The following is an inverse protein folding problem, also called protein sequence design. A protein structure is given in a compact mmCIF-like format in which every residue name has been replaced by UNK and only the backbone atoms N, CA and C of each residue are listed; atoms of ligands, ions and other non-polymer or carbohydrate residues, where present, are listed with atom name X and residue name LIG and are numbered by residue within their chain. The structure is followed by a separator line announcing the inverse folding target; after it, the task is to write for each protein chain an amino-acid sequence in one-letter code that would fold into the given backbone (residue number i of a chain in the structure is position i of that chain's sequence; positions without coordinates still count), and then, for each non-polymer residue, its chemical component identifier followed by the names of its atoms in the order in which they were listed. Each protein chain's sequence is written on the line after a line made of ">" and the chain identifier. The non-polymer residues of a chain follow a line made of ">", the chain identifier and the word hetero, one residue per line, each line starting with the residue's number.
data_IF_679983215042
#
_entry.id   IF_679983215042
#
_cell.length_a   1.000
_cell.length_b   1.000
_cell.length_c   1.000
_cell.angle_alpha   90.00
_cell.angle_beta   90.00
_cell.angle_gamma   90.00
#
_symmetry.space_group_name_H-M   'P 1'
#
loop_
_entity.id
_entity.type
_entity.pdbx_description
1 polymer ?
#
# COMPACT_ATOMS: atom_id res chain seq x y z
N UNK A 1 -13.40 -20.41 -20.73
CA UNK A 1 -13.03 -20.26 -19.85
C UNK A 1 -11.76 -19.28 -20.41
N UNK A 2 -12.00 -17.23 -19.98
CA UNK A 2 -11.12 -16.76 -20.52
C UNK A 2 -9.61 -16.63 -19.81
N UNK A 3 -8.86 -17.31 -19.97
CA UNK A 3 -7.17 -16.96 -19.63
C UNK A 3 -7.04 -15.68 -19.24
N UNK A 4 -6.99 -15.50 -17.97
CA UNK A 4 -6.99 -13.78 -18.02
C UNK A 4 -5.63 -13.67 -17.42
N UNK A 5 -4.66 -13.24 -17.92
CA UNK A 5 -3.58 -13.19 -17.48
C UNK A 5 -3.41 -12.52 -16.04
N UNK A 6 -2.08 -12.88 -15.29
CA UNK A 6 -1.64 -11.58 -14.80
C UNK A 6 -1.79 -10.19 -15.14
N UNK A 7 -2.25 -9.27 -14.87
CA UNK A 7 -2.11 -7.37 -14.83
C UNK A 7 -1.99 -7.03 -13.55
N UNK A 8 -0.81 -5.96 -14.21
CA UNK A 8 -0.29 -5.29 -12.94
C UNK A 8 -0.12 -3.58 -13.50
N UNK A 9 -1.34 -2.91 -12.64
CA UNK A 9 -0.93 -1.51 -12.78
C UNK A 9 -0.18 -0.84 -11.70
N UNK A 10 0.54 0.08 -12.48
CA UNK A 10 1.29 1.31 -11.58
C UNK A 10 0.57 1.80 -11.19
N UNK A 11 0.71 2.43 -9.61
CA UNK A 11 0.37 3.61 -9.20
C UNK A 11 1.15 4.54 -8.63
N UNK A 12 2.58 4.63 -9.62
CA UNK A 12 3.22 5.79 -8.87
C UNK A 12 2.45 7.08 -10.44
N UNK A 13 3.63 7.98 -9.77
CA UNK A 13 3.30 9.57 -10.39
C UNK A 13 2.31 10.09 -9.25
N UNK A 14 1.08 11.08 -10.00
CA UNK A 14 0.90 12.14 -8.72
C UNK A 14 -0.51 11.73 -8.10
N UNK A 15 -1.09 12.18 -6.65
CA UNK A 15 -1.47 11.81 -5.93
C UNK A 15 -2.16 13.24 -5.50
N UNK A 16 -3.31 13.37 -4.89
CA UNK A 16 -4.01 14.22 -4.41
C UNK A 16 -3.27 13.78 -2.56
N UNK A 17 -3.37 15.16 -2.27
CA UNK A 17 -2.40 14.95 -0.99
C UNK A 17 -3.25 15.96 0.11
N UNK A 18 -2.96 15.43 1.50
CA UNK A 18 -3.48 16.28 2.82
C UNK A 18 -2.67 15.96 3.80
N UNK A 19 -2.69 16.70 4.74
CA UNK A 19 -1.99 16.53 5.97
C UNK A 19 -2.90 16.49 7.19
N UNK A 20 -4.55 16.82 6.77
CA UNK A 20 -5.28 16.88 7.68
C UNK A 20 -5.34 15.83 8.90
N UNK A 21 -5.69 16.31 10.33
CA UNK A 21 -5.66 15.41 10.93
C UNK A 21 -7.63 15.27 11.65
N UNK A 22 -7.76 14.15 11.46
CA UNK A 22 -8.90 13.33 11.34
C UNK A 22 -9.22 12.60 11.97
N UNK A 23 -10.49 12.65 12.78
CA UNK A 23 -10.77 11.83 14.38
C UNK A 23 -10.57 9.95 13.70
N UNK A 24 -10.26 9.20 14.19
CA UNK A 24 -10.46 7.95 13.78
C UNK A 24 -11.91 7.46 13.31
N UNK A 25 -11.71 6.54 12.11
CA UNK A 25 -12.57 6.23 11.34
C UNK A 25 -12.77 7.37 9.79
N UNK A 26 -12.65 8.72 10.29
CA UNK A 26 -12.92 9.96 9.09
C UNK A 26 -11.57 9.88 8.55
N UNK A 27 -11.99 10.50 7.15
CA UNK A 27 -11.34 11.08 6.15
C UNK A 27 -11.33 11.96 5.70
N UNK A 28 -10.61 13.04 4.92
CA UNK A 28 -11.06 14.21 4.47
C UNK A 28 -11.40 14.34 2.93
N UNK A 29 -12.35 14.80 2.97
CA UNK A 29 -13.22 15.06 1.63
C UNK A 29 -12.59 15.93 0.98
N UNK A 30 -11.87 17.20 1.33
CA UNK A 30 -11.19 17.96 0.03
C UNK A 30 -9.45 17.98 0.38
N UNK A 31 -8.82 17.69 -0.95
CA UNK A 31 -8.07 17.78 -1.18
C UNK A 31 -6.98 18.91 -1.90
N UNK A 32 -6.50 19.63 -1.12
CA UNK A 32 -6.16 20.94 -2.03
C UNK A 32 -4.76 21.03 -2.35
N UNK A 33 -3.72 19.90 -2.50
CA UNK A 33 -2.36 19.84 -2.98
C UNK A 33 -2.30 18.27 -3.18
N UNK A 34 -0.90 18.22 -4.02
CA UNK A 34 -0.77 17.19 -4.50
C UNK A 34 0.81 16.47 -4.34
N UNK A 35 1.31 15.42 -4.47
CA UNK A 35 2.40 14.81 -4.43
C UNK A 35 2.48 13.97 -5.23
N UNK A 36 3.92 13.43 -5.46
CA UNK A 36 4.50 12.54 -6.42
C UNK A 36 4.96 11.24 -5.92
N UNK A 37 4.02 10.30 -5.66
CA UNK A 37 4.81 9.07 -5.53
C UNK A 37 5.60 7.62 -6.42
N UNK A 38 6.42 7.46 -6.09
CA UNK A 38 7.19 6.69 -4.29
C UNK A 38 7.61 8.36 -4.12
N UNK A 39 7.31 8.85 -2.93
CA UNK A 39 8.29 9.84 -2.20
C UNK A 39 7.82 10.04 -0.84
N UNK A 40 8.72 10.66 -0.18
CA UNK A 40 8.44 11.19 1.60
C UNK A 40 7.53 12.53 1.25
N UNK A 41 7.18 13.04 2.16
CA UNK A 41 6.71 14.12 2.34
C UNK A 41 7.79 14.85 2.56
N UNK A 42 8.69 14.81 3.32
CA UNK A 42 9.99 15.64 3.35
C UNK A 42 10.80 16.17 2.29
N UNK A 43 11.16 14.60 1.15
CA UNK A 43 11.33 15.38 -0.43
C UNK A 43 10.49 16.19 -1.04
N UNK A 44 9.15 15.82 -0.86
CA UNK A 44 7.83 16.54 -1.65
C UNK A 44 8.22 17.64 -0.79
N UNK A 45 8.93 18.49 0.51
CA UNK A 45 8.70 19.52 0.70
C UNK A 45 7.55 20.31 1.29
N UNK A 46 7.04 18.84 2.37
CA UNK A 46 5.54 19.03 2.98
C UNK A 46 5.92 19.03 4.24
N UNK A 47 5.39 19.99 5.01
CA UNK A 47 5.16 19.66 6.40
C UNK A 47 6.09 21.07 6.64
N UNK A 48 6.69 21.21 7.92
CA UNK A 48 7.65 22.25 8.47
C UNK A 48 8.78 22.12 8.31
N UNK A 49 9.60 23.26 7.37
CA UNK A 49 10.81 23.33 6.78
C UNK A 49 11.70 23.02 8.10
N UNK A 50 12.76 22.42 8.51
CA UNK A 50 13.68 21.57 9.24
C UNK A 50 15.00 22.91 9.33
N UNK A 51 15.19 23.96 9.87
CA UNK A 51 16.44 24.46 9.61
C UNK A 51 17.53 24.01 10.45
N UNK A 52 17.16 23.07 11.75
CA UNK A 52 18.30 22.77 12.81
C UNK A 52 18.65 21.34 11.84
N UNK A 53 20.58 21.83 12.13
CA UNK A 53 20.86 20.44 11.92
C UNK A 53 21.52 19.73 12.93
N UNK A 54 20.77 19.15 13.72
CA UNK A 54 21.24 17.97 14.71
C UNK A 54 22.48 17.16 14.22
N UNK A 55 23.10 16.90 15.53
CA UNK A 55 24.33 16.35 15.17
C UNK A 55 24.16 14.51 16.16
N UNK A 56 23.33 14.52 16.72
CA UNK A 56 23.04 13.65 17.53
C UNK A 56 22.40 12.44 16.80
N UNK A 57 21.09 12.67 15.61
CA UNK A 57 20.06 12.00 15.26
C UNK A 57 20.20 12.79 13.85
N UNK A 58 19.62 11.26 13.36
CA UNK A 58 18.73 11.68 11.31
C UNK A 58 17.96 12.87 11.61
N UNK A 59 17.30 13.92 10.76
CA UNK A 59 16.37 14.71 10.83
C UNK A 59 15.54 14.74 9.39
N UNK A 60 14.75 15.15 9.06
CA UNK A 60 14.17 15.37 7.83
C UNK A 60 14.19 17.08 7.74
N UNK A 61 14.32 17.19 6.84
CA UNK A 61 14.84 18.97 5.84
C UNK A 61 13.20 19.14 5.84
N UNK A 62 12.26 18.48 5.64
CA UNK A 62 10.55 19.18 6.03
C UNK A 62 10.20 18.25 7.01
N UNK A 63 10.07 18.34 8.23
CA UNK A 63 9.25 17.44 9.21
C UNK A 63 7.81 17.74 9.95
N UNK A 64 7.15 16.82 9.87
CA UNK A 64 6.33 16.08 9.71
C UNK A 64 6.02 14.85 10.22
N UNK A 65 4.84 14.75 11.22
CA UNK A 65 4.60 13.75 11.97
C UNK A 65 3.11 13.74 12.31
N UNK A 66 1.78 12.55 12.03
CA UNK A 66 1.02 12.66 12.12
C UNK A 66 0.06 11.68 10.78
N UNK A 67 -0.93 12.31 10.47
CA UNK A 67 -1.34 11.83 9.43
C UNK A 67 -1.61 12.83 8.19
N UNK A 68 -0.62 11.82 6.63
CA UNK A 68 -0.75 12.24 5.87
C UNK A 68 -1.75 11.07 5.23
N UNK A 69 -2.54 11.99 3.68
CA UNK A 69 -3.71 11.39 2.79
C UNK A 69 -3.39 11.56 2.02
N UNK A 70 -3.31 10.17 1.11
CA UNK A 70 -2.84 9.91 -0.66
C UNK A 70 -3.69 9.66 -1.36
N UNK A 71 -4.79 9.74 -2.22
CA UNK A 71 -6.15 9.70 -3.27
C UNK A 71 -5.53 9.66 -4.66
N UNK A 72 -5.96 8.66 -4.80
CA UNK A 72 -5.58 8.72 -6.59
C UNK A 72 -7.13 7.90 -7.28
N UNK A 73 -7.78 8.12 -8.12
CA UNK A 73 -8.42 7.48 -8.96
C UNK A 73 -7.58 6.39 -10.24
N UNK A 74 -8.26 5.49 -10.47
CA UNK A 74 -7.93 4.71 -11.44
C UNK A 74 -8.82 4.18 -12.04
N UNK A 75 -8.88 3.47 -13.26
CA UNK A 75 -9.70 2.51 -14.03
C UNK A 75 -9.04 1.57 -14.22
N UNK A 76 -9.68 0.64 -13.63
CA UNK A 76 -9.68 -0.84 -14.26
C UNK A 76 -10.44 -1.19 -15.16
N UNK A 77 -10.18 -2.45 -15.81
CA UNK A 77 -10.79 -2.57 -17.00
C UNK A 77 -12.14 -3.16 -16.78
N UNK A 78 -13.48 -2.97 -17.38
CA UNK A 78 -14.74 -3.61 -16.84
C UNK A 78 -14.76 -5.21 -16.56
N UNK A 79 -14.37 -5.60 -17.90
CA UNK A 79 -14.34 -7.67 -18.12
C UNK A 79 -13.39 -8.20 -16.92
N UNK A 80 -12.64 -7.08 -15.71
CA UNK A 80 -12.00 -7.84 -14.78
C UNK A 80 -12.86 -7.69 -13.58
N UNK A 81 -13.99 -7.29 -13.68
CA UNK A 81 -15.41 -6.67 -12.43
C UNK A 81 -16.46 -7.43 -12.55
N UNK A 82 -16.81 -8.12 -13.96
CA UNK A 82 -17.91 -8.93 -14.28
C UNK A 82 -18.71 -9.59 -13.10
N UNK A 83 -19.58 -8.79 -12.48
CA UNK A 83 -20.38 -10.47 -11.28
C UNK A 83 -20.73 -11.05 -12.00
N UNK A 84 -21.41 -11.73 -13.54
CA UNK A 84 -21.65 -12.75 -13.70
C UNK A 84 -20.79 -13.74 -14.31
N UNK A 85 -19.58 -13.38 -14.57
CA UNK A 85 -18.45 -14.07 -14.41
C UNK A 85 -17.38 -14.30 -13.28
N UNK A 86 -17.76 -13.74 -12.49
CA UNK A 86 -16.74 -13.93 -11.61
C UNK A 86 -15.79 -12.45 -11.16
N UNK A 87 -16.02 -11.64 -10.17
CA UNK A 87 -14.54 -10.94 -10.46
C UNK A 87 -13.07 -11.14 -9.81
N UNK A 88 -12.05 -10.84 -11.07
CA UNK A 88 -10.70 -11.49 -10.98
C UNK A 88 -10.21 -11.11 -9.33
N UNK A 89 -9.40 -11.66 -8.50
CA UNK A 89 -8.43 -11.26 -7.18
C UNK A 89 -8.03 -10.19 -7.51
N UNK A 90 -7.91 -9.35 -6.71
CA UNK A 90 -7.41 -7.82 -7.12
C UNK A 90 -6.14 -7.84 -5.27
N UNK A 91 -4.83 -7.80 -5.80
CA UNK A 91 -3.96 -7.26 -4.78
C UNK A 91 -3.55 -5.87 -4.56
N UNK A 92 -3.84 -5.09 -3.69
CA UNK A 92 -2.89 -4.06 -3.70
C UNK A 92 -1.94 -3.54 -2.87
N UNK A 93 -0.56 -4.03 -3.43
CA UNK A 93 0.48 -3.62 -2.53
C UNK A 93 1.55 -2.28 -2.22
N UNK A 94 1.88 -1.58 -1.25
CA UNK A 94 2.19 -0.60 -0.80
C UNK A 94 3.75 -1.11 -0.71
N UNK A 95 4.99 -0.71 -1.22
CA UNK A 95 6.40 -1.19 -0.61
C UNK A 95 6.70 -0.14 0.55
N UNK A 96 7.66 -0.30 1.42
CA UNK A 96 8.04 0.89 2.32
C UNK A 96 7.37 2.04 2.53
N UNK A 97 6.47 1.81 3.47
CA UNK A 97 5.59 2.90 4.19
C UNK A 97 5.89 2.57 5.46
N UNK A 98 5.10 3.84 6.11
CA UNK A 98 4.66 4.00 7.62
C UNK A 98 3.55 2.95 7.93
N UNK A 99 2.95 3.21 8.74
CA UNK A 99 1.51 1.96 8.97
C UNK A 99 0.47 3.24 8.06
N UNK A 100 -0.20 2.18 7.50
CA UNK A 100 -1.45 2.50 6.71
C UNK A 100 -2.56 1.97 6.94
N UNK A 101 -3.44 2.74 6.71
CA UNK A 101 -5.24 2.20 6.37
C UNK A 101 -5.13 2.75 4.99
N UNK A 102 -6.55 1.77 4.33
CA UNK A 102 -6.85 1.64 3.14
C UNK A 102 -7.92 1.93 3.04
N UNK A 103 -8.67 2.58 1.89
CA UNK A 103 -9.82 2.34 1.79
C UNK A 103 -10.58 2.33 0.30
N UNK A 104 -11.40 2.07 -0.22
CA UNK A 104 -11.75 1.74 -1.28
C UNK A 104 -13.33 2.38 -1.96
N UNK A 105 -13.18 3.44 -2.29
CA UNK A 105 -14.61 4.03 -2.67
C UNK A 105 -15.26 4.51 -1.21
N UNK A 106 -14.63 5.03 -0.56
CA UNK A 106 -14.50 5.16 1.08
C UNK A 106 -15.37 4.19 1.84
N UNK A 107 -15.33 2.82 1.46
CA UNK A 107 -15.20 1.42 1.93
C UNK A 107 -14.29 1.45 2.50
N UNK A 108 -13.54 1.03 4.25
CA UNK A 108 -12.47 0.86 5.33
C UNK A 108 -12.29 -1.12 3.89
N UNK A 109 -11.23 -0.70 4.08
CA UNK A 109 -10.52 -2.14 3.59
C UNK A 109 -9.51 -3.24 4.53
N UNK A 110 -8.26 -2.08 5.33
CA UNK A 110 -7.98 -2.47 6.69
C UNK A 110 -6.69 -1.47 6.90
N UNK A 111 -6.16 -1.95 8.10
CA UNK A 111 -4.93 -1.39 8.55
C UNK A 111 -3.94 -2.51 8.55
N UNK A 112 -2.58 -2.17 8.26
CA UNK A 112 -1.29 -2.50 8.44
C UNK A 112 -0.52 -2.13 9.30
N UNK A 113 0.43 -2.53 10.03
CA UNK A 113 1.41 -1.21 11.08
C UNK A 113 2.37 -2.14 10.98
N UNK A 114 2.85 -3.21 10.24
CA UNK A 114 4.48 -3.64 9.55
C UNK A 114 5.39 -2.63 9.12
N UNK A 115 6.97 -2.20 10.00
CA UNK A 115 7.13 -1.42 9.24
C UNK A 115 8.77 -2.43 8.68
N UNK A 116 8.48 -2.98 7.88
CA UNK A 116 9.43 -4.16 7.11
C UNK A 116 8.96 -5.23 6.27
N UNK A 117 7.32 -5.29 6.15
CA UNK A 117 7.23 -5.74 5.11
C UNK A 117 6.34 -5.45 4.09
N UNK A 118 6.28 -5.03 2.67
CA UNK A 118 5.16 -4.83 1.90
C UNK A 118 3.59 -4.96 2.45
N UNK A 119 2.67 -3.73 2.64
CA UNK A 119 1.26 -3.89 3.20
C UNK A 119 0.54 -4.49 1.61
N UNK A 120 0.16 -5.28 1.93
CA UNK A 120 -0.52 -6.30 0.79
C UNK A 120 -2.13 -6.29 1.25
N UNK A 121 -3.25 -5.35 0.28
CA UNK A 121 -4.06 -5.56 0.59
C UNK A 121 -5.19 -6.28 -0.15
N UNK A 122 -6.24 -7.21 -0.10
CA UNK A 122 -7.30 -7.99 -1.03
C UNK A 122 -8.47 -6.83 -1.08
N UNK A 123 -8.57 -6.16 -2.26
CA UNK A 123 -9.78 -5.29 -2.60
C UNK A 123 -10.77 -6.21 -3.01
N UNK A 124 -10.62 -7.15 -3.48
CA UNK A 124 -11.70 -7.81 -4.59
C UNK A 124 -13.08 -7.02 -4.37
N UNK A 125 -13.28 -7.99 -3.17
CA UNK A 125 -15.07 -7.23 -2.52
C UNK A 125 -15.29 -5.74 -2.34
N UNK A 126 -14.31 -5.11 -2.86
CA UNK A 126 -14.52 -3.15 -3.22
C UNK A 126 -14.68 -3.34 -4.00
N UNK A 127 -14.22 -3.83 -5.02
CA UNK A 127 -14.06 -2.84 -6.82
C UNK A 127 -15.36 -3.49 -7.29
N UNK A 128 -16.46 -2.62 -7.46
CA UNK A 128 -17.42 -3.07 -7.71
C UNK A 128 -18.39 -2.55 -9.05
N UNK A 129 -17.19 -1.39 -9.27
CA UNK A 129 -16.99 -0.30 -11.14
C UNK A 129 -15.79 -0.12 -11.64
N UNK A 130 -16.05 -0.04 -12.89
CA UNK A 130 -14.47 0.70 -13.57
C UNK A 130 -13.48 1.98 -12.80
N UNK A 131 -14.10 2.96 -12.15
CA UNK A 131 -13.37 4.04 -11.40
C UNK A 131 -13.47 3.51 -10.57
N UNK A 132 -12.18 3.49 -9.80
CA UNK A 132 -12.15 3.25 -8.26
C UNK A 132 -11.36 4.57 -7.70
N UNK A 133 -12.02 4.57 -6.57
CA UNK A 133 -11.30 5.53 -5.58
C UNK A 133 -10.18 5.00 -4.57
N UNK A 134 -9.25 5.31 -4.62
CA UNK A 134 -8.12 4.33 -3.43
C UNK A 134 -7.88 5.79 -3.15
N UNK A 135 -8.17 5.83 -1.25
CA UNK A 135 -7.65 6.45 -0.26
C UNK A 135 -6.69 6.02 0.48
N UNK A 136 -5.66 6.19 0.38
CA UNK A 136 -4.41 5.64 1.78
C UNK A 136 -4.74 6.33 2.56
N UNK A 137 -4.18 6.52 4.10
CA UNK A 137 -3.89 7.21 4.98
C UNK A 137 -2.80 6.24 5.39
N UNK A 138 -1.16 7.18 5.50
CA UNK A 138 0.19 6.94 6.09
C UNK A 138 0.27 7.70 7.90
N UNK A 139 0.06 7.19 8.55
CA UNK A 139 1.07 7.49 10.02
C UNK A 139 2.38 7.28 10.75
N UNK A 140 3.39 8.17 11.20
CA UNK A 140 4.18 8.11 11.24
C UNK A 140 4.57 8.18 13.08
N UNK A 141 3.31 8.43 13.29
CA UNK A 141 3.26 8.10 15.09
C UNK A 141 2.30 7.26 15.64
N UNK A 142 2.25 6.90 17.14
CA UNK A 142 1.60 5.82 17.58
C UNK A 142 2.30 4.19 17.02
N UNK A 143 3.54 4.04 16.99
CA UNK A 143 4.05 2.90 16.58
C UNK A 143 3.89 1.92 17.44
N UNK A 144 3.54 0.97 17.12
CA UNK A 144 3.57 -0.40 18.21
C UNK A 144 4.60 -0.94 19.00
N UNK A 145 5.50 -0.34 18.31
CA UNK A 145 6.96 -0.39 19.26
C UNK A 145 7.52 0.61 19.46
N UNK A 146 8.41 0.77 20.27
CA UNK A 146 8.72 2.06 20.64
C UNK A 146 11.26 1.38 20.67
N UNK A 147 11.66 2.89 20.31
CA UNK A 147 12.93 2.99 20.49
C UNK A 147 13.74 1.46 19.49
N UNK A 148 12.91 0.72 18.69
CA UNK A 148 13.69 -0.04 17.53
C UNK A 148 14.74 1.01 16.37
N UNK A 149 15.18 0.32 15.68
CA UNK A 149 15.80 0.83 14.54
C UNK A 149 14.86 1.40 13.65
N UNK A 150 13.65 1.03 13.69
CA UNK A 150 12.95 1.46 12.16
C UNK A 150 12.16 2.82 13.21
N UNK A 151 12.35 2.81 14.15
CA UNK A 151 12.14 3.96 14.71
C UNK A 151 12.47 5.29 15.93
N UNK A 152 13.78 4.87 15.90
CA UNK A 152 14.53 5.50 17.13
C UNK A 152 15.36 6.63 15.75
N UNK A 153 15.12 7.64 16.23
CA UNK A 153 16.39 9.17 15.35
C UNK A 153 17.61 8.69 15.38
N UNK A 154 18.01 7.91 16.43
CA UNK A 154 19.82 7.54 15.62
C UNK A 154 20.22 6.62 14.43
N UNK A 155 19.10 6.10 13.92
CA UNK A 155 19.06 5.22 12.80
C UNK A 155 18.17 5.68 11.53
N UNK A 156 17.40 6.48 11.57
CA UNK A 156 16.47 6.83 10.36
C UNK A 156 15.60 8.37 10.87
N UNK A 157 15.46 9.13 9.92
CA UNK A 157 14.22 10.11 10.53
C UNK A 157 13.35 9.86 10.36
N UNK A 158 12.02 10.09 11.36
CA UNK A 158 10.46 10.08 11.54
C UNK A 158 10.13 10.34 9.90
N UNK A 159 10.54 9.78 8.59
CA UNK A 159 9.61 10.21 7.47
C UNK A 159 8.12 9.80 7.60
N UNK A 160 7.61 10.13 6.43
CA UNK A 160 5.96 9.42 6.08
C UNK A 160 6.25 9.63 5.08
N UNK A 161 5.32 8.91 4.15
CA UNK A 161 5.14 8.41 2.89
C UNK A 161 5.23 7.43 2.24
N UNK A 162 5.18 6.73 1.23
CA UNK A 162 5.28 5.83 0.08
C UNK A 162 6.80 5.56 -0.71
N UNK A 163 7.22 4.72 -0.45
CA UNK A 163 8.73 4.68 -0.87
C UNK A 163 9.26 4.20 -1.99
N UNK A 164 8.57 2.97 -1.59
CA UNK A 164 9.14 1.41 -2.65
C UNK A 164 7.96 1.31 -4.20
N UNK A 165 7.52 0.60 -4.83
CA UNK A 165 6.65 0.20 -5.19
C UNK A 165 5.12 -0.05 -4.97
N UNK A 166 4.57 0.62 -5.82
CA UNK A 166 2.62 0.73 -5.50
C UNK A 166 1.71 0.40 -6.84
N UNK A 167 1.31 -1.23 -6.90
CA UNK A 167 0.89 -1.78 -7.87
C UNK A 167 -0.83 -2.37 -7.09
N UNK A 168 -1.37 -2.67 -8.32
CA UNK A 168 -2.55 -3.59 -8.10
C UNK A 168 -2.36 -4.26 -9.21
N UNK A 169 -2.54 -5.71 -8.45
CA UNK A 169 -2.19 -6.67 -9.75
C UNK A 169 -3.87 -7.59 -9.35
N UNK A 170 -4.15 -8.05 -10.82
CA UNK A 170 -5.23 -8.63 -11.20
C UNK A 170 -4.87 -9.51 -11.53
N UNK A 171 -5.30 -10.92 -10.72
CA UNK A 171 -4.75 -12.39 -10.92
C UNK A 171 -6.11 -13.07 -11.53
N UNK A 172 -5.61 -14.29 -12.57
CA UNK A 172 -6.33 -15.24 -12.92
C UNK A 172 -7.37 -15.88 -11.94
N UNK A 173 -8.33 -15.89 -11.90
CA UNK A 173 -9.41 -16.93 -11.00
C UNK A 173 -8.60 -18.21 -10.59
N UNK A 174 -7.65 -18.77 -11.00
CA UNK A 174 -6.70 -19.45 -10.62
C UNK A 174 -5.12 -19.28 -10.34
N UNK A 175 -5.07 -18.83 -9.37
CA UNK A 175 -3.38 -18.86 -9.87
C UNK A 175 -3.15 -19.05 -8.54
N UNK A 176 -1.27 -19.65 -8.41
CA UNK A 176 -0.25 -19.99 -7.53
C UNK A 176 -0.24 -18.42 -6.27
N UNK A 177 -0.91 -18.73 -5.40
CA UNK A 177 -0.35 -17.17 -4.35
C UNK A 177 0.59 -17.76 -3.64
N UNK A 178 0.93 -18.64 -2.99
CA UNK A 178 2.51 -18.68 -2.76
C UNK A 178 3.47 -19.78 -3.09
N UNK A 179 4.27 -19.86 -3.74
CA UNK A 179 5.37 -20.96 -3.98
C UNK A 179 6.11 -21.20 -2.87
N UNK A 180 6.79 -22.41 -2.39
CA UNK A 180 8.00 -22.43 -1.09
C UNK A 180 8.56 -23.25 -2.01
N UNK A 181 9.72 -22.99 -2.36
CA UNK A 181 10.90 -23.83 -2.68
C UNK A 181 11.50 -24.58 -1.70
N UNK A 182 11.87 -25.62 -1.07
CA UNK A 182 12.48 -26.44 -0.34
C UNK A 182 13.92 -27.44 -1.05
N UNK A 183 15.00 -26.82 -0.75
CA UNK A 183 16.21 -26.98 -1.68
C UNK A 183 16.88 -28.89 -0.86
N UNK A 184 17.25 -29.56 -1.74
CA UNK A 184 18.33 -30.86 -1.00
C UNK A 184 19.18 -31.06 -1.78
N UNK A 185 20.38 -30.02 -1.08
CA UNK A 185 21.81 -29.99 -1.96
C UNK A 185 22.30 -31.79 -1.99
N UNK A 186 21.51 -32.40 -1.21
CA UNK A 186 22.51 -33.72 -1.14
C UNK A 186 21.99 -34.38 -2.33
N UNK A 187 20.61 -34.97 -2.85
CA UNK A 187 20.13 -35.21 -3.65
C UNK A 187 19.54 -34.02 -4.85
N UNK A 188 20.59 -33.46 -5.45
CA UNK A 188 19.96 -32.14 -6.40
C UNK A 188 19.24 -31.64 -7.02
N UNK A 189 17.88 -31.38 -5.83
CA UNK A 189 16.37 -31.30 -6.43
C UNK A 189 16.66 -30.68 -5.14
N UNK A 190 15.15 -30.25 -5.82
CA UNK A 190 14.25 -28.77 -5.01
C UNK A 190 12.58 -29.42 -5.09
N UNK A 191 12.22 -29.60 -3.70
CA UNK A 191 11.03 -29.80 -3.80
C UNK A 191 9.65 -28.53 -3.65
N UNK A 192 9.38 -28.42 -5.02
CA UNK A 192 7.92 -27.00 -4.86
C UNK A 192 6.91 -27.17 -3.81
N UNK A 193 6.20 -26.19 -3.60
CA UNK A 193 5.15 -26.41 -2.32
C UNK A 193 4.26 -25.22 -2.72
N UNK A 194 2.91 -25.56 -3.58
CA UNK A 194 2.33 -24.25 -4.16
C UNK A 194 0.59 -24.36 -2.96
N UNK A 195 0.49 -23.02 -2.84
CA UNK A 195 -0.84 -22.92 -2.78
C UNK A 195 -2.14 -22.01 -3.54
N UNK A 196 -2.84 -23.17 -4.27
CA UNK A 196 -3.30 -22.40 -5.38
C UNK A 196 -4.79 -21.83 -4.36
N UNK A 197 -4.95 -20.34 -5.41
CA UNK A 197 -6.26 -19.92 -4.40
C UNK A 197 -7.20 -20.11 -5.03
N UNK A 198 -8.62 -21.13 -5.12
CA UNK A 198 -9.47 -20.76 -5.67
C UNK A 198 -10.30 -20.51 -5.43
N UNK A 199 -11.20 -19.40 -5.69
CA UNK A 199 -12.45 -18.50 -5.89
C UNK A 199 -13.60 -19.71 -6.26
N UNK A 200 -14.54 -20.63 -5.02
CA UNK A 200 -15.64 -21.36 -5.87
C UNK A 200 -16.93 -20.13 -5.82
N UNK A 201 -16.89 -20.22 -6.86
CA UNK A 201 -18.68 -19.29 -6.76
C UNK A 201 -19.67 -19.74 -5.80
N UNK A 202 -19.80 -18.72 -4.45
CA UNK A 202 -20.98 -18.55 -4.02
C UNK A 202 -22.49 -18.50 -4.59
N UNK A 203 -22.78 -19.95 -4.41
CA UNK A 203 -24.47 -20.15 -4.73
C UNK A 203 -25.41 -19.16 -3.71
#
# INVERSE_FOLDING_TARGET
>A
MNNTMLRSYDLSGVWDFSMAQMAKGTFPTAFSDTISLPNTTSLAKKGTPNPRRETGFLTDAYAFEGQAWFRKKIYIDPELIDPDTGCCPMKLTLERTRMTTLWIDGRRVGSCDSLCTPHVYDITAYVTKPLVEILVLVENTGYPTKGGHLTSPDTQSNWNGITGQMTLEVFPEVYADHVQAYPNPAEKNVTPVSYTHLTLPTN
#
